data_IF_748528006480
#
_entry.id   IF_748528006480
#
_cell.length_a   1.000
_cell.length_b   1.000
_cell.length_c   1.000
_cell.angle_alpha   90.00
_cell.angle_beta   90.00
_cell.angle_gamma   90.00
#
_symmetry.space_group_name_H-M   'P 1'
#
loop_
_entity.id
_entity.type
_entity.pdbx_description
1 polymer ?
#
# COMPACT_ATOMS: atom_id res chain seq x y z
N UNK A 1 4.20 4.10 14.20
CA UNK A 1 5.10 4.67 13.85
C UNK A 1 6.39 3.19 13.35
N UNK A 2 6.59 2.90 12.46
CA UNK A 2 7.65 1.88 12.06
C UNK A 2 9.22 1.85 12.20
N UNK A 3 9.97 1.49 13.39
CA UNK A 3 11.10 1.57 13.09
C UNK A 3 11.45 -0.19 13.77
N UNK A 4 11.52 -1.07 12.63
CA UNK A 4 12.40 -2.41 12.77
C UNK A 4 12.91 -2.90 12.26
N UNK A 5 14.20 -3.31 12.25
CA UNK A 5 15.26 -3.75 11.41
C UNK A 5 15.33 -5.49 11.34
N UNK A 6 13.95 -5.62 11.84
CA UNK A 6 13.52 -7.44 11.95
C UNK A 6 13.35 -8.00 12.90
N UNK A 7 12.69 -9.12 12.70
CA UNK A 7 12.62 -9.95 14.27
C UNK A 7 13.68 -10.31 14.57
N UNK A 8 14.03 -10.80 15.74
CA UNK A 8 15.30 -11.16 16.60
C UNK A 8 15.15 -12.76 16.20
N UNK A 9 16.58 -13.56 15.37
CA UNK A 9 16.44 -14.64 14.64
C UNK A 9 17.45 -15.71 15.87
N UNK A 10 17.59 -15.26 17.01
CA UNK A 10 18.70 -15.83 17.89
C UNK A 10 17.46 -17.25 18.25
N UNK A 11 18.57 -17.77 18.46
CA UNK A 11 17.47 -19.36 18.94
C UNK A 11 17.26 -19.42 19.85
N UNK A 12 16.57 -18.90 21.09
CA UNK A 12 15.91 -18.69 22.09
C UNK A 12 14.86 -18.23 22.07
N UNK A 13 14.53 -16.75 21.31
CA UNK A 13 13.82 -16.12 20.80
C UNK A 13 13.02 -16.58 19.67
N UNK A 14 13.31 -17.47 18.54
CA UNK A 14 12.57 -18.95 17.88
C UNK A 14 12.19 -19.89 18.52
N UNK A 15 12.87 -20.30 19.83
CA UNK A 15 12.33 -21.30 20.22
C UNK A 15 11.31 -20.84 21.47
N UNK A 16 11.37 -19.61 21.83
CA UNK A 16 9.97 -18.97 22.27
C UNK A 16 9.05 -18.49 21.37
N UNK A 17 9.14 -18.37 20.17
CA UNK A 17 7.71 -18.83 18.98
C UNK A 17 7.49 -17.46 18.88
N UNK A 18 8.42 -16.86 18.66
CA UNK A 18 8.92 -15.45 17.85
C UNK A 18 8.08 -15.54 16.72
N UNK A 19 8.04 -16.63 16.11
CA UNK A 19 6.99 -16.44 14.61
C UNK A 19 5.98 -16.74 14.64
N UNK A 20 5.26 -16.96 15.88
CA UNK A 20 4.07 -17.31 15.89
C UNK A 20 3.26 -15.84 16.33
N UNK A 21 4.30 -15.24 17.26
CA UNK A 21 3.78 -13.69 17.45
C UNK A 21 4.01 -12.86 16.28
N UNK A 22 4.68 -12.90 15.81
CA UNK A 22 5.24 -12.49 13.90
C UNK A 22 3.28 -12.87 13.02
N UNK A 23 3.14 -13.77 13.20
CA UNK A 23 1.95 -14.18 12.59
C UNK A 23 0.82 -13.56 12.94
N UNK A 24 0.67 -13.29 14.41
CA UNK A 24 -0.43 -12.99 15.16
C UNK A 24 -0.85 -11.41 14.73
N UNK A 25 0.33 -10.48 14.38
CA UNK A 25 0.45 -9.58 14.35
C UNK A 25 -0.81 -8.99 12.63
N UNK A 26 -0.47 -10.35 11.42
CA UNK A 26 -0.81 -10.23 10.38
C UNK A 26 -2.36 -10.40 10.69
N UNK A 27 -2.65 -11.62 11.23
CA UNK A 27 -4.00 -12.27 12.07
C UNK A 27 -4.75 -10.93 12.21
N UNK A 28 -4.36 -9.78 13.22
CA UNK A 28 -5.24 -8.68 13.92
C UNK A 28 -4.86 -7.66 12.90
N UNK A 29 -4.31 -7.85 11.67
CA UNK A 29 -4.25 -6.55 10.86
C UNK A 29 -5.49 -7.15 9.54
N UNK A 30 -5.25 -8.07 9.23
CA UNK A 30 -6.46 -8.76 8.41
C UNK A 30 -8.01 -8.38 8.81
N UNK A 31 -8.03 -8.20 10.20
CA UNK A 31 -9.42 -8.18 11.04
C UNK A 31 -9.76 -6.44 10.98
N UNK A 32 -8.65 -5.87 11.02
CA UNK A 32 -9.09 -4.48 11.37
C UNK A 32 -9.82 -3.71 10.64
N UNK A 33 -10.60 -2.98 10.98
CA UNK A 33 -11.74 -2.57 10.14
C UNK A 33 -11.57 -0.52 10.68
N UNK A 34 -10.65 -0.25 10.94
CA UNK A 34 -10.39 1.06 10.83
C UNK A 34 -8.81 1.68 10.23
N UNK A 35 -8.93 3.40 10.02
CA UNK A 35 -7.64 3.23 8.90
C UNK A 35 -6.73 2.91 9.54
N UNK A 36 -5.37 2.25 9.42
CA UNK A 36 -4.31 2.14 9.93
C UNK A 36 -3.14 3.12 8.87
N UNK A 37 -2.16 4.22 9.63
CA UNK A 37 -1.70 4.50 8.58
C UNK A 37 -0.12 4.09 9.92
N UNK A 38 0.74 3.20 8.49
CA UNK A 38 2.12 2.33 9.09
C UNK A 38 2.93 4.18 8.34
N UNK A 39 3.87 4.48 9.32
CA UNK A 39 4.75 5.73 8.81
C UNK A 39 6.41 5.54 9.47
N UNK A 40 7.01 5.87 8.16
CA UNK A 40 8.09 5.28 8.94
C UNK A 40 9.18 6.69 8.60
N UNK A 41 9.39 7.12 10.26
CA UNK A 41 9.97 8.41 10.54
C UNK A 41 11.26 8.21 10.39
N UNK A 42 11.66 9.77 10.11
CA UNK A 42 12.83 10.34 9.62
C UNK A 42 13.97 9.32 10.58
N UNK A 43 15.08 8.93 9.56
CA UNK A 43 16.03 8.26 10.21
C UNK A 43 15.43 6.72 10.98
N UNK A 44 14.18 6.32 10.52
CA UNK A 44 13.72 5.19 11.28
C UNK A 44 13.92 4.25 10.02
N UNK A 45 13.83 2.71 10.00
CA UNK A 45 14.30 1.79 9.12
C UNK A 45 12.89 0.85 9.50
N UNK A 46 12.88 0.41 8.14
CA UNK A 46 11.68 -0.68 8.25
C UNK A 46 12.33 -2.01 7.47
N UNK A 47 12.99 -3.47 7.62
CA UNK A 47 13.36 -3.94 7.41
C UNK A 47 13.00 -5.46 7.21
N UNK A 48 13.34 -6.85 6.50
CA UNK A 48 12.91 -7.98 6.17
C UNK A 48 11.53 -8.20 6.50
N UNK A 49 11.55 -9.13 7.42
CA UNK A 49 10.49 -9.70 8.30
C UNK A 49 9.38 -8.87 9.03
N UNK A 50 10.07 -7.96 9.44
CA UNK A 50 9.07 -7.00 9.97
C UNK A 50 8.59 -5.69 8.98
N UNK A 51 8.75 -5.26 7.64
CA UNK A 51 8.08 -5.04 6.42
C UNK A 51 7.01 -5.81 6.14
N UNK A 52 7.01 -7.34 6.13
CA UNK A 52 6.41 -8.73 5.61
C UNK A 52 5.36 -8.48 6.78
N UNK A 53 5.22 -8.12 7.59
CA UNK A 53 4.15 -8.26 8.58
C UNK A 53 3.30 -6.79 9.63
N UNK A 54 3.62 -5.69 8.34
CA UNK A 54 2.95 -4.70 8.25
C UNK A 54 2.71 -3.74 7.02
N UNK A 55 2.98 -4.62 5.74
CA UNK A 55 2.81 -4.23 4.30
C UNK A 55 1.47 -3.84 4.29
N UNK A 56 0.77 -3.08 3.83
CA UNK A 56 -0.61 -2.32 2.96
C UNK A 56 -1.32 -3.44 2.33
N UNK A 57 -0.43 -4.55 2.26
CA UNK A 57 -1.46 -5.66 1.27
C UNK A 57 -2.07 -6.55 2.19
N UNK A 58 -2.16 -6.50 3.48
CA UNK A 58 -2.31 -7.48 4.27
C UNK A 58 -4.01 -7.10 4.23
N UNK A 59 -3.92 -5.57 4.46
CA UNK A 59 -5.47 -5.25 4.03
C UNK A 59 -5.64 -4.26 3.80
N UNK A 60 -5.65 -3.91 2.54
CA UNK A 60 -5.45 -2.72 1.16
C UNK A 60 -6.65 -1.89 1.42
N UNK A 61 -7.58 -2.13 1.97
CA UNK A 61 -8.65 -1.35 2.10
C UNK A 61 -9.15 -0.49 3.37
N UNK A 62 -8.10 -0.74 4.40
CA UNK A 62 -7.78 0.08 5.70
C UNK A 62 -6.47 0.38 5.57
N UNK A 63 -5.40 -0.04 5.10
CA UNK A 63 -4.23 0.30 5.65
C UNK A 63 -3.40 1.17 4.34
N UNK A 64 -2.09 2.32 4.81
CA UNK A 64 -1.49 3.12 4.09
C UNK A 64 -0.28 2.88 4.29
N UNK A 65 0.89 3.04 3.61
CA UNK A 65 2.36 3.51 4.30
C UNK A 65 2.55 4.30 3.71
N UNK A 66 3.69 5.05 4.26
CA UNK A 66 3.93 6.14 4.16
C UNK A 66 5.70 6.19 4.46
N UNK A 67 6.59 6.99 3.93
CA UNK A 67 8.02 6.68 4.68
C UNK A 67 8.47 8.02 4.72
N UNK A 68 9.29 8.56 5.67
CA UNK A 68 9.92 10.20 5.60
C UNK A 68 11.06 10.04 4.11
N UNK A 69 11.48 11.10 4.11
CA UNK A 69 12.72 11.35 3.43
C UNK A 69 13.83 10.72 3.69
N UNK A 70 14.09 10.54 4.73
CA UNK A 70 15.20 10.17 5.75
C UNK A 70 15.05 8.96 5.81
N UNK A 71 13.73 8.02 6.04
CA UNK A 71 13.72 7.16 6.33
C UNK A 71 14.06 5.64 4.89
N UNK A 72 14.36 4.97 5.79
CA UNK A 72 15.01 3.51 4.95
C UNK A 72 14.48 2.38 5.53
N UNK A 73 14.35 1.53 4.09
CA UNK A 73 13.53 0.20 4.19
C UNK A 73 13.88 -0.99 2.95
N UNK A 74 14.37 -2.09 3.26
CA UNK A 74 14.82 -3.14 2.17
C UNK A 74 14.55 -4.42 3.03
N UNK A 75 14.96 -5.48 1.93
CA UNK A 75 15.23 -6.56 2.36
C UNK A 75 16.01 -6.67 3.53
N UNK A 76 17.29 -6.55 3.60
CA UNK A 76 18.47 -6.63 4.23
C UNK A 76 18.97 -5.45 4.92
N UNK A 77 19.87 -4.94 5.48
CA UNK A 77 21.05 -3.96 5.77
C UNK A 77 22.07 -3.83 4.81
N UNK A 78 21.88 -2.64 4.57
CA UNK A 78 23.18 -2.80 3.37
C UNK A 78 24.93 -2.93 3.65
N UNK A 79 25.42 -3.35 4.71
CA UNK A 79 25.97 -4.34 4.97
C UNK A 79 25.77 -5.81 4.87
N UNK A 80 24.45 -6.32 5.13
CA UNK A 80 23.90 -7.66 4.55
C UNK A 80 23.82 -7.83 3.22
N UNK A 81 23.96 -6.59 2.39
CA UNK A 81 23.57 -6.88 0.77
C UNK A 81 24.88 -6.84 0.20
N UNK A 82 25.99 -6.09 0.90
CA UNK A 82 27.39 -5.95 0.76
C UNK A 82 27.80 -7.50 0.47
N UNK A 83 28.15 -8.30 2.04
CA UNK A 83 28.28 -9.53 2.40
C UNK A 83 27.78 -10.12 1.09
N UNK A 84 27.07 -10.18 0.90
CA UNK A 84 26.05 -11.23 -0.14
C UNK A 84 26.39 -11.07 -1.49
N UNK A 85 26.02 -9.82 -2.16
CA UNK A 85 26.13 -9.26 -3.72
C UNK A 85 27.00 -8.36 -4.07
N UNK A 86 27.75 -7.58 -3.09
CA UNK A 86 28.76 -7.23 -3.70
C UNK A 86 30.32 -7.20 -3.08
N UNK A 87 30.29 -8.35 -2.46
CA UNK A 87 31.92 -9.05 -1.75
C UNK A 87 33.25 -8.65 -2.35
N UNK A 88 34.39 -8.56 -1.52
CA UNK A 88 35.69 -8.39 -2.24
C UNK A 88 35.81 -8.11 -3.47
N UNK A 89 35.75 -9.50 -3.94
CA UNK A 89 36.10 -9.87 -5.36
C UNK A 89 35.48 -8.42 -6.35
N UNK A 90 34.26 -8.01 -6.26
CA UNK A 90 33.49 -6.94 -7.02
C UNK A 90 33.79 -5.73 -6.29
N UNK A 91 34.48 -5.67 -5.48
CA UNK A 91 35.29 -4.43 -4.87
C UNK A 91 36.33 -3.94 -5.66
N UNK A 92 37.28 -5.08 -5.77
CA UNK A 92 38.30 -5.16 -6.52
C UNK A 92 38.41 -4.53 -8.09
N UNK A 93 37.20 -4.97 -8.57
CA UNK A 93 36.64 -4.97 -9.73
C UNK A 93 36.70 -3.73 -10.11
N UNK A 94 35.43 -3.00 -9.24
CA UNK A 94 35.24 -1.10 -8.94
C UNK A 94 36.46 -0.70 -8.65
N UNK A 95 37.50 -1.10 -8.02
CA UNK A 95 39.22 -0.68 -7.81
C UNK A 95 39.73 -0.39 -9.25
N UNK A 96 39.60 -1.45 -9.62
CA UNK A 96 40.41 -1.77 -11.26
C UNK A 96 39.41 -0.66 -11.98
N UNK A 97 38.82 -0.49 -12.13
CA UNK A 97 37.77 0.33 -12.90
C UNK A 97 37.75 1.96 -12.60
N UNK A 98 38.02 2.20 -11.03
CA UNK A 98 37.68 3.85 -10.90
C UNK A 98 39.45 4.28 -10.35
N UNK A 99 40.55 2.80 -9.63
CA UNK A 99 41.31 3.65 -9.28
C UNK A 99 42.43 3.60 -10.14
N UNK A 100 43.10 4.74 -10.61
CA UNK A 100 43.87 4.59 -11.89
C UNK A 100 45.38 3.85 -11.70
N UNK A 101 45.41 3.84 -10.68
CA UNK A 101 47.08 2.71 -10.04
C UNK A 101 46.52 1.31 -9.84
N UNK A 102 45.60 1.22 -9.46
CA UNK A 102 45.26 0.03 -9.27
C UNK A 102 44.91 -0.95 -10.58
N UNK A 103 43.93 0.08 -11.55
CA UNK A 103 44.01 -0.24 -12.79
C UNK A 103 44.86 -0.72 -13.87
N UNK A 104 46.05 0.38 -13.54
CA UNK A 104 46.91 0.10 -13.93
C UNK A 104 48.33 -0.87 -13.72
N UNK A 105 48.11 -1.21 -12.68
CA UNK A 105 48.42 -2.64 -11.68
C UNK A 105 47.97 -3.89 -12.18
N UNK A 106 46.82 -3.98 -12.31
CA UNK A 106 45.93 -5.14 -12.84
C UNK A 106 46.04 -5.31 -14.13
N UNK A 107 46.05 -4.31 -15.04
CA UNK A 107 46.48 -4.25 -16.62
C UNK A 107 48.09 -4.78 -17.14
N UNK A 108 48.65 -4.15 -16.39
CA UNK A 108 50.49 -4.69 -16.28
C UNK A 108 50.50 -6.40 -15.83
N UNK A 109 49.87 -6.70 -14.68
CA UNK A 109 49.68 -8.06 -14.16
C UNK A 109 49.44 -9.00 -15.51
N UNK A 110 48.23 -8.74 -16.32
CA UNK A 110 47.74 -9.43 -17.53
C UNK A 110 48.59 -9.63 -18.62
N UNK A 111 49.56 -8.68 -18.78
CA UNK A 111 50.61 -8.72 -19.72
C UNK A 111 51.15 -10.33 -19.43
N UNK A 112 51.65 -10.46 -20.86
CA UNK A 112 52.37 -11.96 -21.04
C UNK A 112 53.98 -11.98 -20.84
N UNK A 113 53.87 -10.63 -21.00
CA UNK A 113 55.84 -10.40 -21.63
C UNK A 113 56.69 -9.91 -20.26
N UNK A 114 56.11 -9.89 -18.80
CA UNK A 114 56.89 -9.62 -17.95
C UNK A 114 57.13 -11.03 -17.20
N UNK A 115 58.54 -10.53 -16.69
CA UNK A 115 59.28 -11.37 -15.80
C UNK A 115 58.79 -11.88 -14.37
N UNK A 116 59.11 -12.92 -13.83
CA UNK A 116 58.68 -13.68 -12.37
C UNK A 116 59.05 -12.33 -11.22
N UNK A 117 60.18 -11.87 -11.71
CA UNK A 117 60.41 -10.54 -10.96
C UNK A 117 59.40 -9.70 -10.84
N UNK A 118 59.07 -9.15 -11.80
CA UNK A 118 58.51 -7.93 -12.33
C UNK A 118 56.70 -8.17 -11.57
N UNK A 119 56.26 -9.65 -11.69
CA UNK A 119 55.17 -10.13 -11.97
C UNK A 119 54.81 -10.18 -10.19
N UNK A 120 56.17 -10.66 -9.19
CA UNK A 120 56.16 -10.67 -8.16
C UNK A 120 55.75 -8.89 -7.09
N UNK A 121 56.57 -8.39 -7.86
CA UNK A 121 56.48 -6.78 -7.62
C UNK A 121 55.49 -6.17 -7.69
N UNK A 122 54.49 -6.67 -8.99
CA UNK A 122 53.05 -6.00 -9.14
C UNK A 122 52.27 -6.37 -8.03
N UNK A 123 52.59 -7.96 -7.94
CA UNK A 123 51.31 -8.82 -7.03
C UNK A 123 51.23 -7.58 -5.29
N UNK A 124 53.20 -7.60 -5.41
CA UNK A 124 53.24 -6.66 -3.83
C UNK A 124 52.99 -5.30 -3.56
N UNK A 125 52.55 -4.85 -4.72
CA UNK A 125 51.65 -3.25 -5.06
C UNK A 125 50.60 -3.56 -4.89
N UNK A 126 50.46 -4.00 -6.05
CA UNK A 126 48.55 -4.48 -5.82
C UNK A 126 48.14 -4.64 -4.39
N UNK A 127 48.63 -5.34 -3.77
CA UNK A 127 48.64 -5.90 -2.06
C UNK A 127 48.18 -4.59 -1.16
N UNK A 128 49.48 -3.96 -1.52
CA UNK A 128 49.22 -3.23 -0.75
C UNK A 128 48.21 -1.79 -0.95
N UNK A 129 48.22 -1.33 -2.30
CA UNK A 129 47.41 -0.92 -2.62
C UNK A 129 45.98 -1.21 -2.03
N UNK A 130 45.43 -2.59 -2.28
CA UNK A 130 44.32 -3.02 -1.74
C UNK A 130 43.60 -3.03 0.05
N UNK A 131 44.78 -2.86 0.52
CA UNK A 131 44.60 -2.84 1.87
C UNK A 131 44.41 -1.19 1.89
N UNK A 132 45.44 -0.79 1.68
CA UNK A 132 44.99 0.79 1.77
C UNK A 132 43.60 1.35 1.71
N UNK A 133 43.26 1.00 0.37
CA UNK A 133 41.90 1.18 -0.36
C UNK A 133 40.60 0.92 -0.06
N UNK A 134 41.03 -0.61 0.35
CA UNK A 134 39.93 -1.71 0.97
C UNK A 134 38.80 -0.67 1.91
N UNK A 135 39.27 0.19 3.47
CA UNK A 135 38.48 0.38 3.91
C UNK A 135 37.45 1.43 3.71
N UNK A 136 38.11 2.29 2.45
CA UNK A 136 36.91 3.05 1.59
C UNK A 136 36.31 2.56 0.77
N UNK A 137 36.55 1.90 -0.15
CA UNK A 137 35.74 0.87 -1.14
C UNK A 137 34.75 0.09 -0.40
N UNK A 138 34.81 -0.31 0.83
CA UNK A 138 33.78 -0.76 1.68
C UNK A 138 32.91 0.31 1.76
N UNK A 139 33.11 1.42 2.20
CA UNK A 139 32.18 2.40 3.02
C UNK A 139 31.58 2.74 1.09
N UNK A 140 32.43 3.02 0.30
CA UNK A 140 31.74 3.83 -0.72
C UNK A 140 30.33 2.44 -0.82
N UNK A 141 30.98 1.02 -0.96
CA UNK A 141 29.94 -0.61 -1.86
C UNK A 141 28.62 0.01 -0.23
N UNK A 142 28.40 0.28 0.94
CA UNK A 142 27.69 0.46 1.77
C UNK A 142 26.62 1.44 1.18
N UNK A 143 27.71 2.67 1.08
CA UNK A 143 26.93 4.00 0.42
C UNK A 143 25.94 3.31 -0.45
N UNK A 144 26.21 2.96 -1.64
CA UNK A 144 25.73 2.46 -2.75
C UNK A 144 24.51 1.33 -2.22
N UNK A 145 24.46 0.42 -1.60
CA UNK A 145 23.57 -0.41 -1.19
C UNK A 145 22.63 0.78 -0.51
N UNK A 146 22.75 1.62 0.26
CA UNK A 146 21.58 2.48 0.81
C UNK A 146 20.66 3.51 -0.35
N UNK A 147 21.50 3.70 -1.10
CA UNK A 147 20.83 4.59 -2.13
C UNK A 147 19.60 3.59 -2.75
N UNK A 148 19.82 2.23 -2.37
CA UNK A 148 19.08 1.12 -2.94
C UNK A 148 17.28 1.20 -2.38
N UNK A 149 17.40 1.57 -0.81
CA UNK A 149 16.93 1.24 0.64
C UNK A 149 16.41 2.94 1.00
N UNK A 150 16.48 4.13 0.24
CA UNK A 150 15.40 5.29 0.63
C UNK A 150 14.27 5.11 0.02
N UNK A 151 13.68 6.46 0.45
CA UNK A 151 12.07 6.58 0.55
C UNK A 151 11.75 6.82 -1.41
N UNK A 152 12.17 7.27 -1.83
CA UNK A 152 11.99 7.51 -2.91
C UNK A 152 12.37 6.50 -4.48
N UNK A 153 12.86 4.91 -3.95
CA UNK A 153 12.84 3.60 -4.68
C UNK A 153 11.35 2.94 -3.95
N UNK A 154 11.19 3.22 -2.91
CA UNK A 154 9.85 2.57 -2.46
C UNK A 154 8.77 3.46 -2.96
N UNK A 155 8.55 4.71 -3.00
CA UNK A 155 7.42 5.21 -3.74
C UNK A 155 7.63 4.83 -5.71
N UNK A 156 8.96 5.13 -6.16
CA UNK A 156 8.99 4.47 -7.49
C UNK A 156 8.73 3.07 -7.89
N UNK A 157 8.34 2.05 -7.05
CA UNK A 157 7.62 0.57 -6.90
C UNK A 157 6.47 0.82 -6.19
N UNK A 158 5.81 1.59 -6.18
CA UNK A 158 4.05 1.60 -5.53
C UNK A 158 4.34 0.59 -4.20
N UNK A 159 5.15 0.69 -3.11
CA UNK A 159 5.46 -0.11 -1.78
C UNK A 159 4.98 0.95 -0.87
N UNK A 160 4.66 2.31 -0.98
CA UNK A 160 4.76 3.60 -0.17
C UNK A 160 3.42 4.42 -0.92
N UNK A 161 2.62 5.31 -0.40
CA UNK A 161 1.61 5.78 -0.98
C UNK A 161 2.61 7.46 -1.70
N UNK A 162 3.62 8.08 -0.97
CA UNK A 162 4.73 9.23 -1.09
C UNK A 162 5.18 9.21 0.11
N UNK A 163 6.89 9.75 -0.04
CA UNK A 163 7.32 10.35 1.11
C UNK A 163 7.12 11.10 1.57
N UNK A 164 7.10 11.54 3.06
CA UNK A 164 6.62 12.80 3.59
C UNK A 164 8.22 13.52 4.34
N UNK A 165 7.69 14.81 4.19
CA UNK A 165 8.41 15.57 5.56
C UNK A 165 8.01 15.35 7.41
N UNK A 166 8.45 15.25 7.79
CA UNK A 166 8.11 15.16 9.56
C UNK A 166 7.66 16.23 9.73
N UNK A 167 8.28 17.67 9.55
CA UNK A 167 7.56 19.06 9.74
C UNK A 167 6.16 18.87 9.64
N UNK A 168 5.80 18.42 8.13
CA UNK A 168 5.16 18.56 7.81
C UNK A 168 3.70 17.18 8.11
N UNK A 169 4.23 16.80 8.84
CA UNK A 169 3.30 15.00 8.85
C UNK A 169 2.37 15.19 9.83
N UNK A 170 2.68 16.01 10.99
CA UNK A 170 1.78 16.14 11.54
C UNK A 170 0.09 16.89 11.02
N UNK A 171 0.02 17.63 10.21
CA UNK A 171 -1.01 18.68 9.22
C UNK A 171 -1.35 17.42 7.92
N UNK A 172 -0.91 16.32 7.13
CA UNK A 172 -0.87 15.70 6.73
C UNK A 172 -1.52 14.41 7.44
N UNK A 173 -0.86 13.88 8.14
CA UNK A 173 -1.75 12.65 8.85
C UNK A 173 -3.34 13.13 9.47
N UNK A 174 -3.30 14.43 9.80
CA UNK A 174 -4.88 15.35 10.61
C UNK A 174 -5.90 15.03 9.21
N UNK A 175 -5.68 15.79 8.00
CA UNK A 175 -6.12 15.92 7.14
C UNK A 175 -6.57 14.38 6.46
N UNK A 176 -5.29 13.57 6.43
CA UNK A 176 -5.89 12.07 5.82
C UNK A 176 -6.58 11.16 6.50
N UNK A 177 -6.40 11.51 8.39
CA UNK A 177 -7.18 11.00 8.75
C UNK A 177 -8.64 10.80 8.93
N UNK A 178 -9.04 12.19 9.05
CA UNK A 178 -10.67 13.01 8.99
C UNK A 178 -10.81 12.42 7.77
N UNK A 179 -10.45 12.48 6.96
CA UNK A 179 -11.14 12.26 5.36
C UNK A 179 -11.40 10.80 5.13
N UNK A 180 -10.53 9.90 5.57
CA UNK A 180 -10.62 8.73 5.51
C UNK A 180 -11.47 7.71 6.76
N UNK A 181 -11.72 8.45 8.04
CA UNK A 181 -12.84 7.83 9.00
C UNK A 181 -14.03 8.36 8.22
N UNK A 182 -14.35 10.03 7.50
CA UNK A 182 -15.70 10.31 7.09
C UNK A 182 -16.13 9.46 6.01
N UNK A 183 -14.96 8.91 5.14
CA UNK A 183 -15.22 7.78 4.02
C UNK A 183 -15.58 6.88 3.98
N UNK A 184 -14.56 5.98 5.30
CA UNK A 184 -15.31 4.98 5.76
C UNK A 184 -16.86 4.57 5.98
N UNK A 185 -16.75 6.20 6.99
CA UNK A 185 -18.41 5.74 7.60
C UNK A 185 -19.27 5.82 6.21
N UNK A 186 -19.12 6.40 5.01
CA UNK A 186 -20.18 6.35 3.94
C UNK A 186 -20.33 5.37 3.49
N UNK A 187 -19.01 4.44 2.98
CA UNK A 187 -18.81 3.73 2.27
C UNK A 187 -19.67 2.31 2.82
N UNK A 188 -19.59 2.24 4.72
CA UNK A 188 -19.88 0.79 5.78
C UNK A 188 -21.56 1.46 5.09
N UNK A 189 -22.17 2.27 5.45
CA UNK A 189 -23.92 2.52 5.05
C UNK A 189 -24.03 2.54 3.53
N UNK A 190 -23.21 2.38 2.78
CA UNK A 190 -23.34 2.39 1.15
C UNK A 190 -23.85 0.83 1.31
N UNK A 191 -22.48 0.29 1.77
CA UNK A 191 -22.46 -1.23 1.91
C UNK A 191 -23.66 -2.29 2.49
N UNK A 192 -24.07 -1.44 3.61
CA UNK A 192 -25.61 -1.78 3.85
C UNK A 192 -26.68 -1.32 3.62
N UNK A 193 -26.74 -0.67 2.57
CA UNK A 193 -27.58 -0.24 1.47
C UNK A 193 -28.22 -0.84 0.69
N UNK A 194 -26.74 -1.56 -0.34
CA UNK A 194 -26.82 -2.31 -1.05
C UNK A 194 -25.94 -3.65 -0.87
N UNK A 195 -26.07 -4.57 -0.60
CA UNK A 195 -25.22 -5.66 -0.46
C UNK A 195 -24.84 -6.24 -1.09
N UNK A 196 -25.02 -6.09 -2.55
CA UNK A 196 -24.42 -6.79 -3.89
C UNK A 196 -23.32 -5.86 -3.97
N UNK A 197 -23.33 -4.35 -3.61
CA UNK A 197 -22.08 -3.35 -3.96
C UNK A 197 -21.30 -3.41 -3.44
N UNK A 198 -20.23 -3.46 -4.40
CA UNK A 198 -18.52 -4.07 -4.18
C UNK A 198 -17.85 -2.27 -3.35
N UNK A 199 -16.87 -2.24 -2.47
CA UNK A 199 -16.01 -1.23 -2.12
C UNK A 199 -15.91 -0.11 -3.33
N UNK A 200 -15.14 -0.56 -3.99
CA UNK A 200 -14.59 0.17 -5.31
C UNK A 200 -15.65 0.82 -6.06
N UNK A 201 -16.38 -0.19 -6.32
CA UNK A 201 -17.62 0.71 -7.16
C UNK A 201 -18.32 2.06 -5.73
N UNK A 202 -18.76 1.95 -4.83
CA UNK A 202 -18.78 2.46 -3.63
C UNK A 202 -18.04 3.81 -3.52
N UNK A 203 -16.74 3.46 -3.69
CA UNK A 203 -15.70 4.62 -3.58
C UNK A 203 -15.83 5.31 -4.81
N UNK A 204 -15.90 5.00 -5.90
CA UNK A 204 -15.68 5.69 -7.55
C UNK A 204 -17.12 6.51 -7.42
N UNK A 205 -18.40 5.92 -6.87
CA UNK A 205 -19.77 6.75 -6.77
C UNK A 205 -19.51 8.01 -5.60
N UNK A 206 -18.59 7.58 -4.59
CA UNK A 206 -18.40 8.74 -3.75
C UNK A 206 -17.57 9.85 -4.28
N UNK A 207 -16.46 9.58 -4.69
CA UNK A 207 -15.27 9.87 -5.75
C UNK A 207 -16.51 11.62 -7.14
N UNK A 208 -17.26 10.93 -7.75
CA UNK A 208 -17.67 11.18 -8.81
C UNK A 208 -18.57 12.38 -8.16
N UNK A 209 -18.73 12.46 -6.76
CA UNK A 209 -19.91 13.44 -6.40
C UNK A 209 -19.20 14.45 -5.51
N UNK A 210 -17.86 14.40 -5.25
CA UNK A 210 -16.93 15.49 -4.80
C UNK A 210 -16.08 16.10 -6.22
N UNK A 211 -15.53 15.48 -7.22
CA UNK A 211 -15.57 16.06 -8.53
C UNK A 211 -16.12 15.33 -9.99
N UNK A 212 -16.33 16.03 -10.26
CA UNK A 212 -17.21 15.82 -11.88
C UNK A 212 -16.40 15.59 -12.85
N UNK A 213 -14.90 15.92 -12.65
CA UNK A 213 -14.01 16.11 -13.94
C UNK A 213 -13.25 14.77 -13.64
N UNK A 214 -13.38 13.16 -14.48
CA UNK A 214 -12.85 12.32 -13.43
C UNK A 214 -10.86 12.62 -14.62
N UNK A 215 -10.75 13.51 -15.15
CA UNK A 215 -9.23 13.48 -14.71
C UNK A 215 -8.52 14.40 -14.23
N UNK A 216 -9.38 14.58 -13.23
CA UNK A 216 -8.55 15.58 -12.16
C UNK A 216 -8.50 14.33 -11.30
N UNK A 217 -7.14 14.81 -10.80
CA UNK A 217 -6.03 14.21 -9.62
C UNK A 217 -6.37 15.28 -8.10
N UNK A 218 -7.36 16.19 -8.05
CA UNK A 218 -7.63 17.13 -6.93
C UNK A 218 -8.39 16.00 -5.66
N UNK A 219 -8.91 14.85 -6.09
CA UNK A 219 -9.54 13.82 -5.44
C UNK A 219 -8.00 13.30 -4.76
N UNK A 220 -7.50 12.68 -5.42
CA UNK A 220 -6.85 11.96 -4.81
C UNK A 220 -5.43 13.11 -4.05
N UNK A 221 -5.02 14.01 -4.19
CA UNK A 221 -4.32 14.88 -3.77
C UNK A 221 -4.68 15.61 -2.60
N UNK A 222 -5.74 16.32 -2.56
CA UNK A 222 -6.07 17.40 -1.53
C UNK A 222 -7.13 16.75 -0.77
N UNK A 223 -6.75 16.25 0.33
CA UNK A 223 -7.24 15.90 1.55
C UNK A 223 -8.45 16.75 2.48
N UNK A 224 -7.14 18.08 2.56
CA UNK A 224 -8.61 18.87 3.11
C UNK A 224 -9.62 19.16 2.64
N UNK A 225 -9.55 19.75 1.19
CA UNK A 225 -10.73 19.43 0.18
C UNK A 225 -11.82 18.71 0.33
N UNK A 226 -11.19 17.62 0.12
CA UNK A 226 -11.93 16.13 0.23
C UNK A 226 -12.75 15.76 1.80
N UNK A 227 -11.72 16.19 2.77
CA UNK A 227 -12.10 16.27 4.28
C UNK A 227 -13.59 17.34 4.52
N UNK A 228 -13.45 18.94 3.73
CA UNK A 228 -14.22 19.57 4.16
C UNK A 228 -15.41 19.30 3.21
N UNK A 229 -15.48 18.86 1.91
CA UNK A 229 -16.50 18.21 1.18
C UNK A 229 -17.59 17.47 1.69
N UNK A 230 -17.16 16.33 2.12
CA UNK A 230 -17.62 15.83 2.72
C UNK A 230 -18.62 16.21 4.05
N UNK A 231 -18.40 16.74 5.23
CA UNK A 231 -18.50 17.27 6.10
C UNK A 231 -19.90 18.30 5.71
N UNK A 232 -19.51 19.49 4.87
CA UNK A 232 -20.72 20.43 4.75
C UNK A 232 -21.57 19.55 3.86
N UNK A 233 -21.22 18.79 3.00
CA UNK A 233 -22.31 17.78 1.89
C UNK A 233 -22.72 16.83 2.78
N UNK A 234 -22.96 16.06 4.04
CA UNK A 234 -23.15 15.20 5.07
C UNK A 234 -24.68 14.81 4.32
N UNK A 235 -25.53 15.52 4.43
CA UNK A 235 -26.53 15.35 4.68
C UNK A 235 -27.47 15.09 3.19
N UNK A 236 -26.65 16.03 2.20
CA UNK A 236 -27.27 15.49 0.64
C UNK A 236 -26.12 13.73 0.67
N UNK A 237 -25.22 13.60 0.53
CA UNK A 237 -24.67 12.25 0.50
C UNK A 237 -25.26 11.11 1.48
N UNK A 238 -25.47 11.69 2.61
CA UNK A 238 -26.98 10.32 3.03
C UNK A 238 -28.15 10.44 2.68
N UNK A 239 -29.05 11.44 2.09
CA UNK A 239 -30.18 11.20 1.23
C UNK A 239 -29.46 10.05 -0.11
N UNK A 240 -28.52 10.57 -0.98
CA UNK A 240 -27.86 9.67 -1.77
C UNK A 240 -28.24 8.07 -1.36
N UNK A 241 -27.39 7.78 -0.54
CA UNK A 241 -27.14 6.79 0.07
C UNK A 241 -28.49 6.14 0.29
N UNK A 242 -29.73 6.94 1.07
CA UNK A 242 -30.83 6.67 1.43
C UNK A 242 -31.63 5.99 0.00
N UNK A 243 -31.56 6.77 -1.36
CA UNK A 243 -31.96 6.35 -2.41
C UNK A 243 -31.39 5.20 -2.80
N UNK A 244 -30.48 5.03 -2.74
CA UNK A 244 -29.60 3.48 -3.18
C UNK A 244 -30.14 2.04 -2.32
N UNK A 245 -30.53 2.77 -0.96
CA UNK A 245 -31.09 1.44 -0.39
C UNK A 245 -32.59 1.12 -0.96
N UNK A 246 -32.99 2.38 -1.68
CA UNK A 246 -34.80 2.22 -2.20
C UNK A 246 -34.40 1.04 -3.19
N UNK A 247 -33.41 1.51 -3.91
CA UNK A 247 -33.29 1.30 -5.48
C UNK A 247 -32.72 -0.34 -4.92
N UNK A 248 -31.85 -0.32 -4.30
CA UNK A 248 -31.50 -2.35 -4.04
C UNK A 248 -32.65 -3.10 -2.94
N UNK A 249 -33.57 -2.45 -2.29
CA UNK A 249 -35.13 -3.14 -2.19
C UNK A 249 -35.86 -3.56 -3.24
N UNK A 250 -35.73 -2.42 -4.25
CA UNK A 250 -36.32 -2.77 -5.05
C UNK A 250 -35.46 -3.92 -6.60
N UNK A 251 -34.39 -3.97 -6.63
CA UNK A 251 -33.84 -4.97 -7.20
C UNK A 251 -34.01 -6.23 -6.17
N UNK A 252 -34.22 -6.46 -5.19
CA UNK A 252 -34.14 -7.79 -4.45
C UNK A 252 -35.26 -8.28 -4.92
N UNK A 253 -36.74 -7.57 -4.29
CA UNK A 253 -37.78 -8.04 -4.82
C UNK A 253 -37.98 -8.31 -6.13
N UNK A 254 -37.65 -7.76 -7.38
CA UNK A 254 -37.51 -8.21 -8.91
C UNK A 254 -37.09 -9.12 -8.95
N UNK A 255 -35.66 -9.69 -8.26
CA UNK A 255 -35.07 -11.05 -8.16
C UNK A 255 -36.01 -12.05 -7.39
N UNK A 256 -36.52 -11.73 -6.76
CA UNK A 256 -37.39 -12.50 -5.66
C UNK A 256 -38.55 -13.19 -6.72
N UNK A 257 -39.13 -12.35 -7.08
CA UNK A 257 -40.41 -13.17 -8.03
C UNK A 257 -40.16 -13.46 -8.91
N UNK A 258 -38.46 -13.01 -10.05
CA UNK A 258 -38.26 -13.57 -11.44
C UNK A 258 -37.77 -15.01 -10.70
N UNK A 259 -36.94 -15.16 -9.51
CA UNK A 259 -36.40 -16.90 -9.01
C UNK A 259 -38.01 -17.89 -8.84
N UNK A 260 -38.67 -17.09 -7.87
CA UNK A 260 -39.59 -17.95 -7.73
C UNK A 260 -41.14 -18.19 -8.17
N UNK A 261 -41.63 -16.96 -9.22
CA UNK A 261 -42.53 -17.01 -9.88
C UNK A 261 -43.66 -17.06 -8.95
N UNK A 262 -44.94 -18.03 -9.08
CA UNK A 262 -45.89 -17.60 -8.43
C UNK A 262 -45.78 -17.79 -6.93
N UNK A 263 -44.80 -18.35 -6.14
CA UNK A 263 -44.68 -18.48 -4.93
C UNK A 263 -43.97 -16.64 -4.17
N UNK A 264 -43.26 -16.42 -4.99
CA UNK A 264 -43.57 -14.98 -4.69
C UNK A 264 -44.46 -14.05 -4.86
N UNK A 265 -45.01 -14.65 -6.25
CA UNK A 265 -46.64 -13.41 -6.44
C UNK A 265 -47.55 -13.86 -5.41
N UNK A 266 -47.92 -14.81 -4.29
CA UNK A 266 -48.68 -15.14 -3.66
C UNK A 266 -47.93 -14.19 -2.74
N UNK A 267 -46.94 -14.01 -2.28
CA UNK A 267 -46.16 -13.55 -1.49
C UNK A 267 -46.70 -11.70 -1.34
N UNK A 268 -46.89 -11.18 -2.45
CA UNK A 268 -47.09 -9.98 -2.43
C UNK A 268 -48.44 -9.93 -2.88
N UNK A 269 -49.33 -10.95 -3.12
CA UNK A 269 -50.82 -10.43 -2.87
C UNK A 269 -50.94 -10.33 -1.16
N UNK A 270 -50.01 -11.45 -0.03
CA UNK A 270 -50.40 -10.99 0.71
C UNK A 270 -50.22 -9.74 1.47
N UNK A 271 -48.99 -9.38 0.80
CA UNK A 271 -48.67 -7.75 1.60
C UNK A 271 -49.55 -6.78 0.81
N UNK A 272 -50.24 -6.90 0.06
CA UNK A 272 -51.02 -6.00 -0.56
C UNK A 272 -52.50 -6.22 -0.26
N UNK A 273 -53.04 -6.95 0.98
CA UNK A 273 -53.99 -7.42 1.54
C UNK A 273 -54.15 -6.82 2.56
N UNK A 274 -53.02 -6.12 3.28
CA UNK A 274 -52.67 -5.52 4.46
C UNK A 274 -52.40 -4.26 4.04
N UNK A 275 -52.51 -3.56 3.14
CA UNK A 275 -52.67 -2.27 2.61
C UNK A 275 -53.25 -1.11 2.66
N UNK A 276 -53.72 -0.17 2.72
CA UNK A 276 -55.03 1.19 2.83
C UNK A 276 -55.52 1.17 1.26
N UNK A 277 -56.37 2.19 1.30
CA UNK A 277 -56.88 2.11 -0.07
C UNK A 277 -55.99 2.86 -1.09
N UNK A 278 -55.68 3.84 -0.27
CA UNK A 278 -54.67 5.19 -0.89
C UNK A 278 -53.39 3.69 -1.44
N UNK A 279 -52.59 3.26 -0.56
CA UNK A 279 -51.71 2.55 -1.19
C UNK A 279 -51.62 1.52 -2.22
N UNK A 280 -52.96 0.75 -2.14
CA UNK A 280 -53.51 0.22 -3.44
C UNK A 280 -53.32 0.71 -4.91
N UNK A 281 -54.24 1.60 -4.60
CA UNK A 281 -54.17 2.72 -5.78
C UNK A 281 -52.66 3.40 -6.35
N UNK A 282 -52.03 3.66 -5.24
CA UNK A 282 -50.60 4.35 -5.60
C UNK A 282 -49.58 2.86 -6.52
N UNK A 283 -50.12 1.49 -6.11
CA UNK A 283 -49.47 0.06 -6.57
C UNK A 283 -49.70 -0.18 -7.96
N UNK A 284 -51.52 -0.05 -7.97
CA UNK A 284 -52.31 -0.22 -8.96
C UNK A 284 -51.66 0.72 -10.98
N UNK A 285 -51.34 2.42 -10.10
CA UNK A 285 -50.65 3.36 -11.11
C UNK A 285 -49.21 2.95 -11.51
N UNK A 286 -48.13 2.43 -10.56
CA UNK A 286 -47.12 1.32 -10.58
C UNK A 286 -46.96 0.52 -11.36
N UNK A 287 -48.08 -0.44 -11.46
CA UNK A 287 -48.28 -1.69 -12.20
C UNK A 287 -48.98 -1.46 -13.71
N UNK A 288 -49.56 0.10 -13.90
CA UNK A 288 -49.68 0.54 -15.44
C UNK A 288 -49.09 1.42 -15.86
N UNK A 289 -47.55 1.56 -15.09
CA UNK A 289 -46.98 2.34 -16.10
C UNK A 289 -45.38 2.05 -16.16
N UNK A 290 -45.99 0.52 -15.44
CA UNK A 290 -44.34 -0.23 -16.17
C UNK A 290 -44.51 -1.03 -17.38
N UNK A 291 -43.35 -0.64 -18.36
CA UNK A 291 -43.38 -1.44 -19.26
C UNK A 291 -43.69 -2.65 -19.20
N UNK A 292 -44.75 -3.49 -20.32
CA UNK A 292 -44.82 -4.57 -20.56
C UNK A 292 -44.04 -4.86 -21.35
N UNK A 293 -42.99 -5.60 -20.95
CA UNK A 293 -41.68 -6.64 -22.07
C UNK A 293 -42.99 -7.48 -23.16
N UNK A 294 -43.29 -7.13 -23.79
CA UNK A 294 -44.16 -8.35 -24.87
C UNK A 294 -43.05 -9.05 -24.92
N UNK A 295 -42.89 -10.64 -24.98
CA UNK A 295 -42.47 -11.09 -25.53
C UNK A 295 -42.76 -11.24 -27.11
#
# INVERSE_FOLDING_TARGET
LANWRGFSGGQRDMYNEVLKYGAYIVDALVKYEQPVFVYIPPFGELRGGSWVVVDPTINPDMMEMYADEDARAGVLEPEGIVGIKFRREKQLDTMARLDPVYGELRRRAAQKDITPSEQSEIKAKMEQREQLLLPVYTQISLQFADLHDRAGRMQAKGTIRMPLQWAQARRFFYWRLRRRLTEERFLRKMANADKGSLRAENLARLKSLVVSDENSNLFERDDRLVANWYEDNSRDVLSKIEGLRQDGIAAQVAELIKGHGNAALEGVARALSGMTKEQREEVLKLLNSAPVTSN
#
